data_IF_960899003915
#
_entry.id   IF_960899003915
#
_cell.length_a   1.000
_cell.length_b   1.000
_cell.length_c   1.000
_cell.angle_alpha   90.00
_cell.angle_beta   90.00
_cell.angle_gamma   90.00
#
_symmetry.space_group_name_H-M   'P 1'
#
loop_
_entity.id
_entity.type
_entity.pdbx_description
1 polymer ?
#
# COMPACT_ATOMS: atom_id res chain seq x y z
N UNK A 1 -0.59 15.44 -6.17
CA UNK A 1 -2.19 15.46 -6.05
C UNK A 1 -3.06 16.20 -5.11
N UNK A 2 -2.66 15.54 -3.72
CA UNK A 2 -3.67 15.85 -2.16
C UNK A 2 -3.02 17.11 -2.21
N UNK A 3 -1.80 17.80 -2.72
CA UNK A 3 -1.51 19.31 -2.43
C UNK A 3 -2.15 20.00 -3.47
N UNK A 4 -2.63 19.83 -4.60
CA UNK A 4 -3.18 20.63 -5.42
C UNK A 4 -4.57 20.50 -5.36
N UNK A 5 -4.87 19.28 -4.62
CA UNK A 5 -6.37 19.60 -4.11
C UNK A 5 -7.12 20.37 -3.09
N UNK A 6 -6.08 20.65 -2.15
CA UNK A 6 -5.91 21.10 -0.64
C UNK A 6 -6.10 22.84 -1.28
N UNK A 7 -4.62 22.90 -1.96
CA UNK A 7 -4.84 24.33 -2.41
C UNK A 7 -5.90 25.27 -2.81
N UNK A 8 -6.97 24.17 -3.93
CA UNK A 8 -8.22 24.39 -4.60
C UNK A 8 -9.08 24.35 -3.47
N UNK A 9 -8.50 23.93 -2.82
CA UNK A 9 -10.32 23.74 -1.47
C UNK A 9 -9.89 25.25 -0.29
N UNK A 10 -8.70 25.61 -0.86
CA UNK A 10 -8.11 26.73 0.40
C UNK A 10 -7.47 26.56 1.39
N UNK A 11 -6.79 25.24 1.37
CA UNK A 11 -5.90 24.77 2.37
C UNK A 11 -4.38 24.93 1.99
N UNK A 12 -3.61 25.84 3.04
CA UNK A 12 -2.28 25.58 2.84
C UNK A 12 -1.36 24.31 2.98
N UNK A 13 -0.38 24.11 2.43
CA UNK A 13 -0.07 22.82 2.16
C UNK A 13 1.76 23.00 3.17
N UNK A 14 2.08 22.33 3.40
CA UNK A 14 3.32 21.72 4.21
C UNK A 14 3.85 20.53 3.90
N UNK A 15 4.61 20.46 2.81
CA UNK A 15 5.32 19.22 2.15
C UNK A 15 6.60 18.78 3.72
N UNK A 16 6.80 17.67 3.46
CA UNK A 16 7.60 17.07 4.44
C UNK A 16 7.87 16.18 3.58
N UNK A 17 9.27 15.62 2.80
CA UNK A 17 10.46 14.94 2.55
C UNK A 17 11.65 14.82 2.20
N UNK A 18 12.38 13.72 2.51
CA UNK A 18 14.00 13.79 2.01
C UNK A 18 14.32 14.64 1.10
N UNK A 19 15.46 15.13 0.77
CA UNK A 19 15.95 15.76 -0.47
C UNK A 19 15.69 14.48 -2.01
N UNK A 20 15.22 15.04 -3.08
CA UNK A 20 15.78 14.82 -4.17
C UNK A 20 14.39 15.12 -5.14
N UNK A 21 13.94 14.41 -5.96
CA UNK A 21 13.05 14.60 -6.78
C UNK A 21 11.34 14.20 -6.10
N UNK A 22 11.06 15.27 -5.86
CA UNK A 22 9.46 15.31 -5.34
C UNK A 22 8.56 16.19 -5.89
N UNK A 23 7.91 15.92 -6.62
CA UNK A 23 6.57 16.40 -7.68
C UNK A 23 6.03 17.45 -6.60
N UNK A 24 5.39 17.23 -5.83
CA UNK A 24 4.66 17.61 -4.65
C UNK A 24 5.15 19.48 -4.35
N UNK A 25 6.89 19.18 -4.47
CA UNK A 25 6.97 20.49 -4.36
C UNK A 25 6.94 21.71 -4.60
N UNK A 26 6.45 21.56 -6.22
CA UNK A 26 6.07 22.69 -6.94
C UNK A 26 4.96 23.25 -6.72
N UNK A 27 4.33 22.83 -6.14
CA UNK A 27 2.72 22.91 -5.70
C UNK A 27 2.79 23.36 -3.70
N UNK A 28 3.55 23.17 -3.26
CA UNK A 28 3.45 23.28 -1.79
C UNK A 28 3.50 24.59 -1.36
N UNK A 29 3.00 24.84 -0.40
CA UNK A 29 3.34 26.18 0.31
C UNK A 29 4.83 26.46 0.78
N UNK A 30 4.81 25.64 2.03
CA UNK A 30 6.41 25.18 2.54
C UNK A 30 7.01 23.89 2.15
N UNK A 31 8.17 23.44 2.44
CA UNK A 31 8.47 22.63 2.63
C UNK A 31 9.41 22.48 3.56
N UNK A 32 9.52 21.09 4.06
CA UNK A 32 10.73 21.13 5.09
C UNK A 32 11.78 19.29 4.70
N UNK A 33 12.59 19.55 4.28
CA UNK A 33 13.25 18.59 3.77
C UNK A 33 13.92 17.68 5.36
N UNK A 34 13.76 16.41 5.48
CA UNK A 34 14.14 15.24 6.52
C UNK A 34 13.93 14.18 6.18
N UNK A 35 15.45 13.26 6.16
CA UNK A 35 14.58 11.80 6.38
C UNK A 35 13.63 11.18 7.48
N UNK A 36 12.89 10.40 7.19
CA UNK A 36 11.86 9.71 7.77
C UNK A 36 11.73 9.34 8.54
N UNK A 37 13.48 9.41 9.67
CA UNK A 37 13.56 9.16 10.83
C UNK A 37 14.61 10.11 11.34
N UNK A 38 14.11 11.40 11.01
CA UNK A 38 14.76 12.97 11.38
C UNK A 38 13.72 13.35 13.02
N UNK A 39 13.71 12.55 13.72
CA UNK A 39 12.90 12.97 14.64
C UNK A 39 12.72 14.33 15.37
N UNK A 40 13.14 15.45 14.84
CA UNK A 40 13.06 16.49 15.70
C UNK A 40 12.95 17.03 14.63
N UNK A 41 12.99 17.19 12.79
CA UNK A 41 12.40 17.84 11.80
C UNK A 41 11.03 17.50 11.79
N UNK A 42 10.38 15.51 11.84
CA UNK A 42 9.04 15.48 12.07
C UNK A 42 8.37 16.26 13.31
N UNK A 43 8.86 16.08 14.67
CA UNK A 43 8.45 16.82 15.56
C UNK A 43 7.68 18.24 15.51
N UNK A 44 9.27 18.96 14.72
CA UNK A 44 8.54 20.74 13.95
C UNK A 44 7.98 20.93 13.47
N UNK A 45 7.84 19.54 12.11
CA UNK A 45 7.09 19.91 11.38
C UNK A 45 5.20 19.91 11.78
N UNK A 46 5.34 19.17 12.69
CA UNK A 46 4.15 18.49 13.13
C UNK A 46 3.21 19.67 14.36
N UNK A 47 4.17 20.48 14.74
CA UNK A 47 4.20 21.47 15.20
C UNK A 47 3.43 23.03 14.32
N UNK A 48 4.04 22.72 13.00
CA UNK A 48 3.27 23.97 12.16
C UNK A 48 1.71 23.32 11.26
N UNK A 49 1.78 21.99 11.32
CA UNK A 49 0.41 21.60 10.53
C UNK A 49 -0.80 21.41 11.60
N UNK A 50 -2.11 21.52 11.01
CA UNK A 50 -3.51 21.39 11.83
C UNK A 50 -3.45 19.83 11.49
N UNK A 51 -3.15 19.24 10.43
CA UNK A 51 -3.12 17.46 10.25
C UNK A 51 -2.14 17.13 8.99
N UNK A 52 -2.15 15.70 8.95
CA UNK A 52 -1.05 15.40 8.25
C UNK A 52 -1.60 14.07 7.40
N UNK A 53 -1.10 14.23 6.45
CA UNK A 53 -2.01 12.96 5.65
C UNK A 53 -0.33 12.80 4.31
N UNK A 54 -0.59 11.29 3.78
CA UNK A 54 0.62 11.18 3.00
C UNK A 54 -0.44 10.30 1.71
N UNK A 55 0.30 10.27 0.25
CA UNK A 55 0.26 10.20 -0.45
C UNK A 55 1.20 8.73 -1.15
N UNK A 56 2.44 8.51 -0.15
CA UNK A 56 2.94 7.88 -0.50
C UNK A 56 3.23 6.70 0.58
N UNK A 57 2.70 5.22 0.24
CA UNK A 57 2.87 4.48 1.06
C UNK A 57 3.60 4.36 2.09
N UNK A 58 5.17 4.02 1.73
CA UNK A 58 6.14 3.50 2.46
C UNK A 58 6.88 4.19 3.60
N UNK A 59 5.94 5.31 3.49
CA UNK A 59 6.56 6.23 5.16
C UNK A 59 6.42 5.03 6.40
N UNK A 60 7.57 4.71 6.85
CA UNK A 60 7.84 4.32 8.30
C UNK A 60 6.66 4.54 9.00
N UNK A 61 5.92 3.68 9.83
CA UNK A 61 4.93 3.47 10.48
C UNK A 61 5.07 4.02 11.49
N UNK A 62 6.63 4.03 12.08
CA UNK A 62 7.00 5.14 13.33
C UNK A 62 7.08 6.34 13.16
N UNK A 63 7.26 6.92 12.51
CA UNK A 63 7.28 8.22 11.56
C UNK A 63 5.35 8.96 12.31
N UNK A 64 4.98 8.01 11.57
CA UNK A 64 3.70 8.57 11.69
C UNK A 64 3.09 8.30 12.96
N UNK A 65 3.38 7.50 13.66
CA UNK A 65 3.15 7.41 15.31
C UNK A 65 3.70 8.49 15.96
N UNK A 66 4.85 8.64 15.46
CA UNK A 66 5.51 10.36 16.28
C UNK A 66 4.78 11.45 15.64
N UNK A 67 4.56 11.75 14.55
CA UNK A 67 3.34 12.92 14.46
C UNK A 67 2.46 12.72 14.78
N UNK A 68 1.58 11.84 14.86
CA UNK A 68 0.08 11.16 15.34
C UNK A 68 0.25 11.55 17.28
N UNK A 69 1.52 11.63 18.03
CA UNK A 69 1.26 12.11 19.23
C UNK A 69 1.09 13.53 19.22
N UNK A 70 1.25 14.36 17.98
CA UNK A 70 1.40 15.43 18.17
C UNK A 70 0.09 16.95 17.08
N UNK A 71 -0.24 15.87 15.88
CA UNK A 71 -1.17 16.15 15.13
C UNK A 71 -1.95 15.35 14.50
N UNK A 72 -2.99 15.59 14.25
CA UNK A 72 -4.24 14.48 13.48
C UNK A 72 -3.10 14.04 12.24
N UNK A 73 -2.83 12.75 12.10
CA UNK A 73 -2.76 11.90 11.17
C UNK A 73 -3.84 10.81 10.05
N UNK A 74 -3.72 11.00 9.18
CA UNK A 74 -5.02 10.85 8.07
C UNK A 74 -4.49 10.20 7.27
N UNK A 75 -4.94 9.04 6.46
CA UNK A 75 -5.18 7.58 7.43
C UNK A 75 -3.85 7.35 8.64
N UNK A 76 -4.46 6.84 9.43
CA UNK A 76 -3.96 6.70 10.76
C UNK A 76 -2.42 5.54 10.67
N UNK A 77 -1.40 6.14 11.60
CA UNK A 77 -0.54 4.92 11.11
C UNK A 77 -0.65 3.57 11.60
N UNK A 78 -1.81 3.13 12.01
CA UNK A 78 -2.23 1.48 12.12
C UNK A 78 -2.47 1.02 10.48
N UNK A 79 -3.22 1.92 10.10
CA UNK A 79 -3.79 1.62 8.29
C UNK A 79 -2.47 1.49 7.94
N UNK A 80 -1.53 2.67 7.83
CA UNK A 80 -0.55 1.99 7.09
C UNK A 80 0.58 0.68 7.46
N UNK A 81 -0.11 0.77 8.66
CA UNK A 81 1.51 0.00 9.32
C UNK A 81 0.43 -1.41 8.42
N UNK A 82 -0.40 -1.33 8.53
CA UNK A 82 -1.39 -2.71 7.85
C UNK A 82 -1.04 -3.41 6.32
N UNK A 83 -1.34 -1.82 5.56
CA UNK A 83 -1.32 -1.71 4.23
C UNK A 83 0.05 -2.17 3.89
N UNK A 84 1.02 -1.57 4.47
CA UNK A 84 2.46 -1.64 4.17
C UNK A 84 3.19 -3.48 3.87
N UNK A 85 2.35 -4.58 4.81
CA UNK A 85 2.35 -5.56 4.90
C UNK A 85 1.23 -6.61 4.41
N UNK A 86 1.71 -7.16 3.32
CA UNK A 86 0.48 -8.18 2.65
C UNK A 86 0.15 -9.31 3.46
N UNK A 87 0.80 -10.01 4.31
CA UNK A 87 0.16 -10.64 5.32
C UNK A 87 -0.61 -10.03 6.26
N UNK A 88 -0.54 -8.81 6.82
CA UNK A 88 -1.20 -8.18 7.78
C UNK A 88 -2.59 -7.66 6.79
N UNK A 89 -2.55 -7.29 5.86
CA UNK A 89 -3.64 -6.53 5.55
C UNK A 89 -4.38 -8.08 4.99
N UNK A 90 -3.88 -9.14 4.74
CA UNK A 90 -5.02 -10.16 4.33
C UNK A 90 -5.15 -10.82 5.86
N UNK A 91 -4.61 -10.78 6.19
CA UNK A 91 -5.36 -11.45 7.99
C UNK A 91 -6.07 -10.33 8.38
N UNK A 92 -6.50 -9.10 8.23
CA UNK A 92 -7.28 -7.89 8.82
C UNK A 92 -8.31 -8.12 7.67
N UNK A 93 -7.97 -8.35 5.96
CA UNK A 93 -9.18 -8.45 5.37
C UNK A 93 -9.97 -9.87 6.25
N UNK A 94 -9.60 -10.88 6.09
CA UNK A 94 -9.90 -12.28 6.75
C UNK A 94 -10.55 -11.60 7.94
N UNK A 95 -10.29 -10.77 9.07
CA UNK A 95 -10.72 -10.92 10.35
C UNK A 95 -12.19 -9.77 9.81
N UNK A 96 -12.23 -9.18 9.26
CA UNK A 96 -13.02 -8.11 8.42
C UNK A 96 -14.29 -9.16 8.03
N UNK A 97 -14.41 -10.08 7.61
CA UNK A 97 -15.12 -11.05 6.89
C UNK A 97 -14.62 -10.97 5.57
N UNK A 98 -13.90 -10.51 4.60
CA UNK A 98 -13.43 -10.71 3.51
C UNK A 98 -13.10 -12.10 2.99
N UNK A 99 -13.15 -12.43 2.29
CA UNK A 99 -12.55 -13.70 1.40
C UNK A 99 -11.61 -13.19 0.96
N UNK A 100 -10.53 -14.01 0.80
CA UNK A 100 -9.01 -13.96 0.38
C UNK A 100 -8.18 -15.32 -0.49
N UNK A 101 -7.68 -14.91 -1.92
CA UNK A 101 -7.14 -15.89 -1.98
C UNK A 101 -6.62 -17.00 -0.96
N UNK A 102 -6.63 -18.28 -1.10
CA UNK A 102 -5.59 -19.20 -0.45
C UNK A 102 -3.97 -18.75 -0.60
N UNK A 103 -3.28 -18.13 0.55
CA UNK A 103 -1.79 -18.05 0.65
C UNK A 103 -1.45 -18.40 2.14
N UNK A 104 0.02 -18.18 1.61
CA UNK A 104 1.02 -18.79 2.95
C UNK A 104 1.86 -17.76 3.08
N UNK A 105 2.88 -17.72 4.53
CA UNK A 105 3.73 -16.76 4.44
C UNK A 105 4.58 -17.07 4.37
N UNK A 106 6.01 -16.97 3.20
CA UNK A 106 6.76 -18.03 3.12
C UNK A 106 8.17 -17.14 3.58
N UNK A 107 9.31 -17.74 4.72
CA UNK A 107 10.40 -17.26 4.86
C UNK A 107 11.61 -17.41 4.02
N UNK A 108 11.46 -18.78 4.01
CA UNK A 108 12.62 -19.55 3.34
C UNK A 108 11.89 -20.37 2.26
N UNK A 109 12.83 -21.21 1.66
CA UNK A 109 12.83 -22.14 0.12
C UNK A 109 11.59 -23.23 0.49
N UNK A 110 12.47 -24.01 1.78
CA UNK A 110 11.50 -24.80 2.47
C UNK A 110 9.72 -24.59 2.81
N UNK A 111 9.48 -23.25 3.16
CA UNK A 111 7.95 -23.05 3.29
C UNK A 111 7.39 -22.48 1.93
N UNK A 112 8.32 -22.50 1.06
CA UNK A 112 7.29 -22.08 -0.11
C UNK A 112 7.39 -23.83 -0.87
N UNK A 113 8.21 -24.35 -0.99
CA UNK A 113 8.63 -26.26 -1.08
C UNK A 113 6.66 -27.01 -0.67
N UNK A 114 6.75 -26.37 0.67
CA UNK A 114 5.93 -26.71 1.73
C UNK A 114 4.35 -26.43 0.89
N UNK A 115 4.24 -25.14 0.82
CA UNK A 115 2.91 -24.60 0.84
C UNK A 115 2.40 -24.42 -1.08
N UNK A 116 3.37 -24.65 -1.73
CA UNK A 116 2.85 -25.01 -3.41
C UNK A 116 2.00 -26.06 -3.33
N UNK A 117 2.30 -26.72 -2.43
CA UNK A 117 1.94 -28.22 -2.66
C UNK A 117 0.25 -28.24 -2.62
N UNK A 118 -0.02 -27.07 -2.02
CA UNK A 118 -1.58 -26.77 -1.39
C UNK A 118 -2.16 -25.46 -2.36
N UNK A 119 -1.42 -25.43 -3.25
CA UNK A 119 -2.12 -24.60 -4.47
C UNK A 119 -2.63 -25.33 -5.51
N UNK A 120 -3.77 -25.18 -5.97
CA UNK A 120 -4.45 -25.85 -6.92
C UNK A 120 -3.82 -25.74 -8.08
N UNK A 121 -3.10 -24.62 -8.76
CA UNK A 121 -2.34 -25.01 -10.29
C UNK A 121 -1.13 -24.43 -10.23
N UNK A 122 -1.73 -22.82 -9.80
CA UNK A 122 -0.33 -21.60 -10.39
C UNK A 122 -0.51 -20.66 -9.23
N UNK A 123 0.30 -20.38 -8.34
CA UNK A 123 0.78 -19.45 -7.28
C UNK A 123 1.17 -18.10 -7.85
N UNK A 124 0.80 -16.78 -7.39
CA UNK A 124 1.82 -15.93 -7.22
C UNK A 124 2.57 -15.42 -5.61
N UNK A 125 3.77 -15.35 -6.08
CA UNK A 125 5.28 -15.21 -5.10
C UNK A 125 5.49 -13.92 -4.53
N UNK A 126 4.79 -13.14 -3.97
CA UNK A 126 4.81 -11.60 -4.10
C UNK A 126 6.14 -11.44 -2.51
N UNK A 127 6.56 -10.32 -2.77
CA UNK A 127 7.78 -9.86 -1.22
C UNK A 127 6.17 -9.51 -0.42
N UNK A 128 6.43 -9.73 0.92
CA UNK A 128 5.64 -9.21 1.83
C UNK A 128 5.74 -7.53 1.85
N UNK A 129 6.33 -7.33 1.80
CA UNK A 129 6.38 -5.60 1.38
C UNK A 129 7.28 -5.15 0.93
N UNK A 130 7.02 -3.74 0.25
CA UNK A 130 7.73 -2.69 -0.55
C UNK A 130 7.72 -3.14 -2.20
N UNK A 131 6.47 -4.25 -2.38
CA UNK A 131 6.29 -4.75 -4.02
C UNK A 131 4.87 -3.51 -4.73
N UNK A 132 5.03 -3.03 -5.73
CA UNK A 132 4.66 -1.75 -6.53
C UNK A 132 4.53 -2.01 -7.91
N UNK A 133 3.40 -1.55 -8.86
CA UNK A 133 3.23 -1.99 -10.52
C UNK A 133 3.95 -3.49 -10.66
N UNK A 134 3.22 -4.08 -9.89
CA UNK A 134 3.83 -5.55 -10.46
C UNK A 134 4.81 -6.22 -10.16
N UNK A 135 6.32 -5.37 -9.57
CA UNK A 135 7.65 -5.47 -8.90
C UNK A 135 7.40 -6.20 -7.62
N UNK A 136 8.35 -7.36 -7.83
CA UNK A 136 8.13 -8.01 -6.69
C UNK A 136 7.23 -9.24 -6.47
N UNK A 137 6.60 -9.49 -7.77
CA UNK A 137 5.78 -10.80 -7.86
C UNK A 137 6.55 -11.77 -9.09
N UNK A 138 6.13 -13.02 -8.74
CA UNK A 138 6.64 -14.14 -9.58
C UNK A 138 5.41 -15.18 -9.66
N UNK A 139 5.11 -15.37 -10.81
CA UNK A 139 4.31 -16.78 -11.18
C UNK A 139 5.07 -18.19 -10.57
N UNK A 140 4.45 -18.89 -9.97
CA UNK A 140 4.77 -20.27 -9.56
C UNK A 140 3.79 -21.27 -9.52
N UNK A 141 4.82 -22.59 -9.95
CA UNK A 141 3.62 -23.61 -9.79
C UNK A 141 4.67 -24.89 -9.51
N UNK A 142 4.27 -26.07 -9.56
CA UNK A 142 4.72 -27.18 -8.80
C UNK A 142 6.36 -27.55 -9.76
N UNK A 143 6.43 -27.13 -10.79
CA UNK A 143 7.61 -27.54 -11.65
C UNK A 143 8.71 -26.08 -11.72
N UNK A 144 8.58 -25.09 -10.73
CA UNK A 144 9.16 -23.68 -10.47
C UNK A 144 10.14 -24.55 -9.88
N UNK A 145 11.65 -23.39 -10.57
CA UNK A 145 12.79 -23.67 -9.58
C UNK A 145 12.17 -22.45 -8.49
N UNK A 146 12.36 -23.22 -6.83
CA UNK A 146 11.79 -22.42 -5.94
C UNK A 146 13.15 -21.03 -5.23
N UNK A 147 14.29 -21.98 -5.17
CA UNK A 147 15.20 -21.29 -5.36
C UNK A 147 15.52 -20.20 -5.68
N UNK A 148 15.44 -20.52 -7.14
CA UNK A 148 15.95 -19.29 -8.02
C UNK A 148 14.52 -17.88 -7.87
N UNK A 149 13.73 -18.95 -7.81
CA UNK A 149 11.93 -17.77 -7.77
C UNK A 149 12.31 -17.28 -6.40
N UNK A 150 12.93 -17.35 -5.08
CA UNK A 150 12.75 -16.77 -3.87
C UNK A 150 14.06 -15.79 -3.91
N UNK A 151 15.42 -15.91 -4.82
CA UNK A 151 16.10 -15.36 -4.86
C UNK A 151 15.95 -14.20 -5.64
N UNK A 152 15.13 -14.32 -6.89
CA UNK A 152 14.96 -13.50 -7.90
C UNK A 152 13.97 -12.24 -7.24
N UNK A 153 13.65 -12.44 -6.00
CA UNK A 153 13.13 -11.44 -5.06
C UNK A 153 13.34 -11.11 -4.11
N UNK A 154 14.74 -11.46 -4.26
CA UNK A 154 15.74 -10.92 -2.92
C UNK A 154 16.03 -11.33 -1.83
N UNK A 155 15.76 -12.98 -1.81
CA UNK A 155 16.02 -13.40 -0.73
C UNK A 155 15.31 -13.38 0.53
N UNK A 156 13.99 -11.92 0.51
CA UNK A 156 13.18 -11.78 1.11
C UNK A 156 12.08 -12.62 2.17
N UNK A 157 11.08 -12.48 2.71
CA UNK A 157 9.77 -12.40 3.12
C UNK A 157 8.84 -12.59 2.12
N UNK A 158 8.37 -13.42 2.14
CA UNK A 158 6.95 -13.19 0.61
C UNK A 158 6.12 -13.84 1.38
N UNK A 159 4.95 -13.65 0.51
CA UNK A 159 3.52 -14.16 0.43
C UNK A 159 3.26 -15.07 -0.65
N UNK A 160 3.23 -16.51 -0.53
CA UNK A 160 2.28 -17.03 -1.38
C UNK A 160 0.71 -16.93 -1.64
N UNK A 161 0.44 -16.92 -2.77
CA UNK A 161 -0.99 -16.58 -3.20
C UNK A 161 -1.51 -17.29 -4.59
N UNK A 162 -2.66 -18.33 -4.30
CA UNK A 162 -3.17 -19.35 -5.02
C UNK A 162 -3.75 -17.88 -6.22
N UNK A 163 -3.28 -18.31 -7.64
CA UNK A 163 -3.77 -17.36 -8.70
C UNK A 163 -5.19 -17.36 -8.50
N UNK A 164 -5.89 -16.14 -8.61
CA UNK A 164 -7.71 -16.46 -9.00
C UNK A 164 -7.54 -16.08 -10.55
N UNK A 165 -8.76 -16.96 -11.04
CA UNK A 165 -9.24 -16.43 -12.28
C UNK A 165 -10.46 -15.98 -11.98
N UNK A 166 -10.17 -14.33 -11.92
CA UNK A 166 -11.34 -13.80 -11.77
C UNK A 166 -11.84 -13.09 -13.30
N UNK A 167 -13.44 -13.07 -13.33
CA UNK A 167 -13.90 -12.37 -14.53
C UNK A 167 -13.69 -10.81 -14.57
N UNK A 168 -13.49 -10.26 -13.57
CA UNK A 168 -13.43 -8.34 -13.58
C UNK A 168 -12.59 -8.29 -12.36
N UNK A 169 -12.13 -7.13 -12.37
CA UNK A 169 -11.39 -6.10 -11.07
C UNK A 169 -12.09 -5.09 -10.93
N UNK A 170 -12.90 -4.98 -9.51
CA UNK A 170 -13.62 -3.83 -8.78
C UNK A 170 -12.80 -2.98 -8.28
N UNK A 171 -13.09 -2.01 -8.20
CA UNK A 171 -12.29 -1.08 -6.70
C UNK A 171 -14.14 0.27 -6.58
N UNK A 172 -13.88 -0.19 -5.16
CA UNK A 172 -14.73 0.87 -3.98
C UNK A 172 -13.84 1.65 -3.67
N UNK A 173 -14.21 3.42 -3.96
CA UNK A 173 -13.25 4.39 -2.88
C UNK A 173 -14.62 4.50 -1.63
N UNK A 174 -13.74 4.09 -0.50
CA UNK A 174 -14.54 4.47 0.70
C UNK A 174 -14.11 5.88 1.35
N UNK A 175 -14.36 6.28 2.12
CA UNK A 175 -14.28 7.66 3.11
C UNK A 175 -15.20 7.89 4.47
N UNK A 176 -13.72 8.08 5.18
CA UNK A 176 -14.85 8.60 6.75
C UNK A 176 -14.16 9.50 7.28
N UNK A 177 -14.95 10.22 7.70
CA UNK A 177 -14.09 11.75 8.35
C UNK A 177 -14.26 11.62 9.65
N UNK A 178 -13.39 12.63 10.56
CA UNK A 178 -13.33 12.13 12.00
C UNK A 178 -14.52 12.25 12.69
N UNK A 179 -15.61 13.10 11.87
CA UNK A 179 -17.19 13.32 12.71
C UNK A 179 -18.09 12.09 12.58
N UNK A 180 -17.22 11.11 12.03
CA UNK A 180 -18.25 9.70 11.20
C UNK A 180 -19.21 9.78 10.28
N UNK A 181 -18.76 11.05 9.34
CA UNK A 181 -19.44 10.99 7.58
C UNK A 181 -18.88 10.04 7.44
N UNK A 182 -19.44 9.00 6.77
CA UNK A 182 -18.94 8.09 5.81
C UNK A 182 -19.50 8.63 4.56
N UNK A 183 -19.06 7.74 3.36
CA UNK A 183 -19.55 7.20 2.28
C UNK A 183 -19.07 6.81 1.07
N UNK A 184 -19.17 6.43 -0.20
CA UNK A 184 -18.99 5.06 -1.46
C UNK A 184 -19.03 6.33 -2.24
N UNK A 185 -17.29 6.19 -3.12
CA UNK A 185 -17.50 6.62 -4.73
C UNK A 185 -18.61 5.85 -5.46
N UNK A 186 -18.99 5.58 -6.67
CA UNK A 186 -19.24 4.68 -7.49
C UNK A 186 -18.17 3.51 -7.53
N UNK A 187 -18.31 2.57 -7.96
CA UNK A 187 -17.80 1.14 -8.58
C UNK A 187 -16.96 1.66 -9.82
N UNK A 188 -15.91 1.18 -9.70
CA UNK A 188 -14.69 1.19 -10.53
C UNK A 188 -14.86 -0.05 -11.33
N UNK A 189 -14.53 -0.39 -12.29
CA UNK A 189 -14.31 -1.80 -13.22
C UNK A 189 -12.29 -1.13 -13.69
N UNK A 190 -11.65 -1.90 -13.36
CA UNK A 190 -10.31 -1.63 -13.86
C UNK A 190 -9.56 -2.72 -14.87
N UNK A 191 -9.21 -2.03 -15.58
CA UNK A 191 -8.28 -3.09 -16.45
C UNK A 191 -6.98 -2.93 -16.37
N UNK A 192 -5.94 -4.02 -16.29
CA UNK A 192 -4.95 -3.84 -15.96
C UNK A 192 -3.98 -4.58 -17.34
N UNK A 193 -2.83 -4.34 -17.88
CA UNK A 193 -1.89 -4.76 -18.78
C UNK A 193 -0.76 -5.47 -17.95
N UNK A 194 -0.46 -6.71 -18.17
CA UNK A 194 1.39 -6.90 -17.40
C UNK A 194 1.20 -6.44 -16.51
N UNK A 195 -0.09 -6.31 -15.44
CA UNK A 195 0.26 -5.74 -14.12
C UNK A 195 0.16 -4.14 -13.51
N UNK A 196 0.22 -3.99 -15.01
CA UNK A 196 -0.10 -1.97 -14.93
C UNK A 196 -1.40 -1.58 -15.25
N UNK A 197 -2.03 -0.64 -14.56
CA UNK A 197 -3.14 -0.37 -14.66
C UNK A 197 -3.21 0.55 -16.13
N UNK A 198 -4.34 0.13 -17.04
CA UNK A 198 -4.45 0.97 -18.53
C UNK A 198 -5.55 1.93 -18.35
N UNK A 199 -6.59 1.20 -17.99
CA UNK A 199 -8.53 1.57 -18.05
C UNK A 199 -8.75 1.93 -16.34
N UNK A 200 -9.60 2.86 -16.01
CA UNK A 200 -10.40 2.42 -15.31
C UNK A 200 -11.63 3.23 -15.75
N UNK A 201 -13.01 2.48 -15.64
CA UNK A 201 -14.15 3.05 -15.90
C UNK A 201 -15.18 3.17 -14.62
N UNK A 202 -16.03 4.52 -14.34
CA UNK A 202 -16.79 4.80 -13.34
C UNK A 202 -17.67 5.35 -14.09
N UNK A 203 -19.09 4.73 -13.36
CA UNK A 203 -19.44 3.59 -12.90
C UNK A 203 -19.25 2.00 -13.72
N UNK A 204 -18.94 1.27 -12.91
CA UNK A 204 -18.46 0.32 -13.36
C UNK A 204 -20.05 -0.59 -13.73
N UNK A 205 -20.08 -0.98 -14.79
CA UNK A 205 -20.93 -1.73 -15.45
C UNK A 205 -21.50 -2.99 -15.29
N UNK A 206 -22.30 -3.47 -13.85
CA UNK A 206 -22.13 -5.21 -13.56
C UNK A 206 -22.99 -5.72 -14.27
#
# INVERSE_FOLDING_TARGET
MIAMSASKAGYKTHLYCPKGDNPAEVVADKITHGEWDDYNKLVEFSNDVFCATCEFENIPSKSLELLSNKTNVVPSSIVFRCAQIRSKEKEMAIKSGFNTPKWFLIKNTDDLISSIKNIAKEGILKTNSLGYDGKGQLKVDKDSNFFEAWENLGSVECVLEEKLEFRREISLMYFKSLDDTEGFFPLSENYHENGILKKTSAPAYL
#
